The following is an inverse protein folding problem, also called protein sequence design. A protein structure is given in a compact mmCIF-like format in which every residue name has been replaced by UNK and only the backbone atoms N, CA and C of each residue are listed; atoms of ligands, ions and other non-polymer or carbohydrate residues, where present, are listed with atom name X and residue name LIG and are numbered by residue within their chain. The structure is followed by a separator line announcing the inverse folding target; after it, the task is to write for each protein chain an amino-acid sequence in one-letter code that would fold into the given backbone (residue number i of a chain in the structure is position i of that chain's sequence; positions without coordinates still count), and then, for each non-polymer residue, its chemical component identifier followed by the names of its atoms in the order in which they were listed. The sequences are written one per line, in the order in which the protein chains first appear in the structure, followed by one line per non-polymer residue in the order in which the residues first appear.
data_IF_866208633026
#
_entry.id   IF_866208633026
#
_cell.length_a   1.000
_cell.length_b   1.000
_cell.length_c   1.000
_cell.angle_alpha   90.00
_cell.angle_beta   90.00
_cell.angle_gamma   90.00
#
_symmetry.space_group_name_H-M   'P 1'
#
loop_
_entity.id
_entity.type
_entity.pdbx_description
1 polymer ?
#
# COMPACT_ATOMS: atom_id res chain seq x y z
N UNK A 1 47.96 -19.03 -37.03
CA UNK A 1 48.00 -18.60 -35.91
C UNK A 1 46.11 -18.52 -35.93
N UNK A 2 45.70 -19.72 -35.34
CA UNK A 2 44.23 -19.43 -35.04
C UNK A 2 43.64 -18.73 -34.10
N UNK A 3 43.08 -17.48 -34.13
CA UNK A 3 42.81 -17.11 -33.15
C UNK A 3 41.23 -17.65 -32.76
N UNK A 4 41.26 -17.81 -31.40
CA UNK A 4 39.75 -18.60 -30.60
C UNK A 4 39.06 -17.46 -30.36
N UNK A 5 37.91 -16.39 -31.04
CA UNK A 5 37.02 -15.97 -30.70
C UNK A 5 36.38 -16.80 -29.53
N UNK A 6 36.37 -16.29 -28.57
CA UNK A 6 35.40 -16.54 -27.10
C UNK A 6 33.93 -15.96 -27.22
N UNK A 7 33.27 -16.92 -27.56
CA UNK A 7 31.40 -16.00 -27.54
C UNK A 7 31.36 -15.88 -26.20
N UNK A 8 31.39 -14.71 -25.26
CA UNK A 8 31.10 -14.52 -24.20
C UNK A 8 29.12 -14.84 -24.55
N UNK A 9 28.44 -15.35 -24.20
CA UNK A 9 26.76 -15.64 -24.06
C UNK A 9 26.81 -15.00 -22.85
N UNK A 10 25.94 -13.65 -22.93
CA UNK A 10 25.99 -12.88 -21.66
C UNK A 10 24.35 -13.41 -21.84
N UNK A 11 24.04 -14.11 -20.72
CA UNK A 11 22.80 -14.28 -20.09
C UNK A 11 22.21 -12.95 -19.12
N UNK A 12 21.51 -12.40 -20.41
CA UNK A 12 20.37 -11.72 -19.73
C UNK A 12 19.24 -12.55 -19.01
N UNK A 13 19.61 -12.63 -17.32
CA UNK A 13 18.86 -13.09 -16.45
C UNK A 13 18.12 -12.05 -16.92
N UNK A 14 16.51 -11.81 -17.22
CA UNK A 14 15.55 -11.20 -17.05
C UNK A 14 14.65 -10.95 -15.72
N UNK A 15 15.24 -10.32 -14.92
CA UNK A 15 14.72 -9.92 -13.39
C UNK A 15 13.36 -9.47 -13.47
N UNK A 16 12.20 -10.32 -13.81
CA UNK A 16 11.10 -9.39 -13.45
C UNK A 16 11.18 -8.24 -11.83
N UNK A 17 10.93 -7.56 -12.37
CA UNK A 17 10.50 -6.57 -11.32
C UNK A 17 9.38 -7.09 -10.24
N UNK A 18 10.20 -7.59 -9.02
CA UNK A 18 9.17 -7.76 -8.16
C UNK A 18 7.95 -6.79 -7.53
N UNK A 19 6.58 -7.34 -7.54
CA UNK A 19 5.60 -6.23 -7.04
C UNK A 19 6.13 -5.42 -5.82
N UNK A 20 5.84 -3.77 -5.84
CA UNK A 20 6.35 -3.06 -4.40
C UNK A 20 5.88 -1.84 -4.34
N UNK A 21 5.74 -1.71 -3.05
CA UNK A 21 5.04 -0.37 -2.50
C UNK A 21 6.39 0.83 -2.79
N UNK A 22 6.36 1.78 -3.75
CA UNK A 22 7.08 2.83 -3.70
C UNK A 22 8.19 3.50 -2.64
N UNK A 23 9.15 3.42 -2.76
CA UNK A 23 10.05 4.09 -1.67
C UNK A 23 9.66 5.27 -0.78
N UNK A 24 9.07 6.54 -1.62
CA UNK A 24 9.11 7.57 -1.13
C UNK A 24 7.46 7.84 -1.87
N UNK A 25 6.36 7.74 -1.19
CA UNK A 25 4.96 8.58 -1.40
C UNK A 25 4.72 9.77 -0.52
N UNK A 26 4.18 10.72 -1.69
CA UNK A 26 3.84 12.08 -0.90
C UNK A 26 2.92 12.25 0.14
N UNK A 27 2.91 13.15 1.21
CA UNK A 27 2.32 12.44 2.33
C UNK A 27 2.13 11.27 3.39
N UNK A 28 2.37 10.26 2.48
CA UNK A 28 2.33 8.91 3.75
C UNK A 28 3.93 8.59 4.49
N UNK A 29 3.52 8.57 5.49
CA UNK A 29 4.24 8.70 6.51
C UNK A 29 4.91 6.97 6.60
N UNK A 30 6.40 7.06 7.18
CA UNK A 30 7.12 5.59 7.15
C UNK A 30 6.38 4.58 7.59
N UNK A 31 5.87 4.85 8.45
CA UNK A 31 4.77 3.61 9.52
C UNK A 31 4.02 3.30 8.32
N UNK A 32 3.11 4.52 8.08
CA UNK A 32 2.01 4.13 6.56
C UNK A 32 2.69 3.04 5.98
N UNK A 33 3.50 3.47 5.29
CA UNK A 33 4.15 3.06 4.14
C UNK A 33 4.67 1.34 4.78
N UNK A 34 5.10 1.20 5.92
CA UNK A 34 5.89 -0.25 6.34
C UNK A 34 4.30 -1.10 6.54
N UNK A 35 3.15 -0.69 6.62
CA UNK A 35 1.85 -1.44 6.86
C UNK A 35 1.49 -2.04 5.49
N UNK A 36 1.92 -0.92 4.70
CA UNK A 36 1.41 -1.49 3.22
C UNK A 36 2.61 -2.51 2.82
N UNK A 37 3.67 -2.47 3.10
CA UNK A 37 4.45 -3.34 2.45
C UNK A 37 4.17 -4.55 3.31
N UNK A 38 3.97 -4.20 4.74
CA UNK A 38 3.35 -5.51 4.99
C UNK A 38 1.82 -7.02 4.24
N UNK A 39 1.20 -5.37 4.26
CA UNK A 39 0.00 -6.28 3.24
C UNK A 39 0.39 -6.86 2.29
N UNK A 40 1.20 -6.26 1.35
CA UNK A 40 1.37 -6.60 -0.02
C UNK A 40 2.28 -7.86 0.28
N UNK A 41 3.19 -8.22 0.94
CA UNK A 41 4.07 -9.52 1.38
C UNK A 41 2.51 -10.43 2.17
N UNK A 42 1.89 -9.86 2.98
CA UNK A 42 0.70 -11.12 3.25
C UNK A 42 0.03 -11.55 2.39
N UNK A 43 -0.62 -10.26 1.28
CA UNK A 43 -0.60 -11.07 0.27
C UNK A 43 -0.33 -11.94 -0.58
N UNK A 44 1.08 -11.80 -0.92
CA UNK A 44 1.88 -13.17 -1.74
C UNK A 44 2.06 -14.76 -0.80
N UNK A 45 2.32 -14.19 0.64
CA UNK A 45 2.12 -15.53 1.21
C UNK A 45 0.78 -16.38 1.04
N UNK A 46 -0.67 -15.58 0.96
CA UNK A 46 -1.48 -16.09 0.63
C UNK A 46 -1.80 -16.23 -0.71
N UNK A 47 -0.37 -16.48 -2.02
CA UNK A 47 -1.04 -16.41 -3.00
C UNK A 47 -1.04 -15.53 -3.89
N UNK A 48 -1.72 -14.59 -3.37
CA UNK A 48 -2.48 -13.43 -4.19
C UNK A 48 -1.12 -12.88 -4.94
N UNK A 49 -1.62 -11.85 -6.06
CA UNK A 49 -1.23 -10.83 -6.79
C UNK A 49 -1.64 -9.75 -7.32
N UNK A 50 -1.92 -9.25 -5.95
CA UNK A 50 -3.36 -7.54 -6.33
C UNK A 50 -2.31 -6.46 -6.71
N UNK A 51 -3.48 -6.34 -7.66
CA UNK A 51 -3.51 -5.46 -9.17
C UNK A 51 -3.30 -4.21 -8.06
N UNK A 52 -4.15 -3.81 -7.22
CA UNK A 52 -4.35 -2.63 -6.76
C UNK A 52 -3.83 -2.54 -4.99
N UNK A 53 -3.16 -2.04 -4.31
CA UNK A 53 -3.34 -1.96 -3.31
C UNK A 53 -3.64 -0.37 -2.31
N UNK A 54 -5.05 -0.76 -1.52
CA UNK A 54 -5.35 0.68 -1.12
C UNK A 54 -5.42 1.03 0.47
N UNK A 55 -4.73 1.69 0.50
CA UNK A 55 -4.05 2.48 2.13
C UNK A 55 -4.30 3.58 2.22
N UNK A 56 -5.01 3.38 3.57
CA UNK A 56 -6.03 4.65 4.60
C UNK A 56 -5.20 4.76 5.62
N UNK A 57 -4.62 5.69 5.82
CA UNK A 57 -4.12 6.24 7.41
C UNK A 57 -5.09 7.25 8.45
N UNK A 58 -5.72 6.42 8.86
CA UNK A 58 -6.81 6.77 9.98
C UNK A 58 -6.91 7.92 10.50
N UNK A 59 -5.44 7.93 11.36
CA UNK A 59 -3.86 9.19 12.14
C UNK A 59 -4.35 10.15 11.82
N UNK A 60 -4.56 10.39 10.44
CA UNK A 60 -4.69 11.78 10.01
C UNK A 60 -6.14 12.41 9.69
N UNK A 61 -6.48 13.57 9.72
CA UNK A 61 -7.70 14.14 9.65
C UNK A 61 -8.53 14.02 8.50
N UNK A 62 -9.79 13.49 8.47
CA UNK A 62 -10.55 13.88 7.41
C UNK A 62 -10.50 14.27 6.09
N UNK A 63 -9.57 15.71 6.63
CA UNK A 63 -10.05 16.88 5.55
C UNK A 63 -8.52 16.82 4.52
N UNK A 64 -7.46 15.58 5.11
CA UNK A 64 -6.30 15.56 4.71
C UNK A 64 -6.98 14.33 3.64
N UNK A 65 -5.35 14.42 2.20
CA UNK A 65 -5.44 13.42 1.34
C UNK A 65 -5.02 12.11 2.45
N UNK A 66 -5.75 11.41 2.53
CA UNK A 66 -5.26 10.23 3.52
C UNK A 66 -5.20 8.80 3.33
N UNK A 67 -6.08 8.82 2.23
CA UNK A 67 -6.27 7.12 1.26
C UNK A 67 -5.01 7.46 -0.13
N UNK A 68 -4.55 6.47 -0.45
CA UNK A 68 -3.40 6.32 -1.37
C UNK A 68 -4.31 5.18 -2.20
N UNK A 69 -4.64 5.00 -3.42
CA UNK A 69 -4.83 3.54 -4.43
C UNK A 69 -2.89 3.48 -5.00
N UNK A 70 -2.64 2.23 -4.53
CA UNK A 70 -1.53 1.62 -5.07
C UNK A 70 -0.78 0.74 -6.09
N UNK A 71 -0.57 1.14 -7.75
CA UNK A 71 -0.12 0.04 -8.06
C UNK A 71 1.67 -1.16 -7.65
N UNK A 72 1.00 -2.14 -7.50
CA UNK A 72 2.24 -2.56 -6.79
C UNK A 72 3.24 -3.11 -7.92
N UNK A 73 3.07 -3.64 -8.99
CA UNK A 73 3.38 -3.90 -10.55
C UNK A 73 4.21 -2.92 -10.71
N UNK A 74 3.32 -1.34 -11.09
CA UNK A 74 4.66 -0.79 -11.99
C UNK A 74 5.21 0.50 -10.37
N UNK A 75 4.69 0.02 -8.96
CA UNK A 75 5.44 0.46 -7.94
C UNK A 75 4.89 2.11 -8.05
N UNK A 76 3.84 2.35 -8.43
CA UNK A 76 3.33 3.76 -8.92
C UNK A 76 2.32 3.82 -7.74
N UNK A 77 1.95 5.36 -7.52
CA UNK A 77 0.53 5.68 -6.53
C UNK A 77 -0.38 6.39 -7.81
N UNK A 78 -1.49 5.74 -8.36
CA UNK A 78 -2.33 5.99 -9.11
C UNK A 78 -3.44 6.79 -8.89
N UNK A 79 -3.78 6.89 -7.36
CA UNK A 79 -4.65 8.08 -6.74
C UNK A 79 -4.23 8.22 -5.64
N UNK A 80 -4.50 9.56 -4.92
CA UNK A 80 -4.46 10.04 -3.69
C UNK A 80 -5.74 11.30 -3.65
N UNK A 81 -6.70 10.66 -2.26
CA UNK A 81 -7.41 11.42 -2.01
C UNK A 81 -7.92 11.55 -1.01
N UNK A 82 -8.93 12.07 -0.18
CA UNK A 82 -9.94 12.03 1.10
C UNK A 82 -10.49 11.03 1.05
N UNK A 83 -10.96 10.52 1.98
CA UNK A 83 -11.76 9.84 2.49
C UNK A 83 -12.66 9.68 4.31
N UNK A 84 -13.91 9.66 4.22
CA UNK A 84 -14.45 9.52 5.36
C UNK A 84 -14.10 8.59 6.43
N UNK A 85 -14.54 8.54 7.96
CA UNK A 85 -14.64 7.51 8.86
C UNK A 85 -15.74 7.27 9.30
N UNK A 86 -15.96 6.43 9.88
CA UNK A 86 -17.43 6.07 10.51
C UNK A 86 -17.81 7.35 11.42
N UNK A 87 -18.89 7.33 11.79
CA UNK A 87 -19.31 8.30 12.13
C UNK A 87 -19.00 8.09 13.78
N UNK A 88 -19.49 6.81 14.39
CA UNK A 88 -18.61 6.25 15.64
C UNK A 88 -17.45 6.24 15.78
N UNK A 89 -16.22 6.54 14.90
CA UNK A 89 -15.08 6.47 15.04
C UNK A 89 -14.26 8.00 15.67
N UNK A 90 -15.34 9.03 15.50
CA UNK A 90 -15.28 10.35 15.64
C UNK A 90 -16.30 10.78 16.67
N UNK A 91 -16.65 10.83 17.77
CA UNK A 91 -17.40 10.35 18.17
C UNK A 91 -18.06 12.20 19.00
N UNK A 92 -16.49 13.10 19.10
CA UNK A 92 -15.91 14.26 19.05
C UNK A 92 -16.83 15.16 18.27
N UNK A 93 -16.72 14.86 16.85
CA UNK A 93 -16.83 15.61 15.66
C UNK A 93 -15.76 16.41 15.23
N UNK A 94 -14.87 15.91 15.82
CA UNK A 94 -13.13 16.69 15.38
C UNK A 94 -12.69 16.33 14.11
N UNK A 95 -13.27 15.87 12.73
CA UNK A 95 -12.78 15.45 12.05
C UNK A 95 -11.44 14.58 12.04
N UNK A 96 -11.18 13.72 13.22
CA UNK A 96 -10.28 12.69 13.31
C UNK A 96 -10.81 11.66 14.31
N UNK A 97 -10.44 10.16 13.21
CA UNK A 97 -10.95 9.04 14.07
C UNK A 97 -10.15 8.57 15.25
N UNK A 98 -10.87 8.46 16.54
CA UNK A 98 -10.31 7.93 17.75
C UNK A 98 -10.16 6.91 18.12
N UNK A 99 -11.46 6.02 17.89
CA UNK A 99 -11.55 4.57 18.05
C UNK A 99 -12.35 3.55 17.09
N UNK A 100 -11.88 2.48 17.07
CA UNK A 100 -12.11 1.69 15.78
C UNK A 100 -12.80 0.49 16.55
N UNK A 101 -13.55 -0.27 15.83
CA UNK A 101 -14.25 -1.29 15.64
C UNK A 101 -14.27 -1.93 14.80
N UNK A 102 -14.42 -3.76 14.44
CA UNK A 102 -14.51 -4.56 13.95
C UNK A 102 -16.33 -5.43 13.61
N UNK A 103 -16.57 -4.96 15.07
CA UNK A 103 -17.77 -4.82 15.42
C UNK A 103 -18.71 -4.60 14.12
N UNK A 104 -19.97 -5.55 14.02
CA UNK A 104 -21.18 -5.25 13.01
C UNK A 104 -21.87 -4.41 13.93
N UNK A 105 -22.17 -3.17 12.92
CA UNK A 105 -23.24 -2.62 13.72
C UNK A 105 -22.52 -1.52 14.51
N UNK A 106 -21.45 -1.10 15.35
CA UNK A 106 -20.75 -0.18 15.60
C UNK A 106 -20.79 1.15 15.30
N UNK A 107 -20.74 1.05 13.66
CA UNK A 107 -20.87 2.65 12.66
C UNK A 107 -19.66 3.21 13.16
N UNK A 108 -18.04 1.90 13.46
CA UNK A 108 -16.96 2.42 13.40
C UNK A 108 -15.98 1.99 12.41
N UNK A 109 -15.10 2.96 11.70
CA UNK A 109 -14.06 2.64 11.00
C UNK A 109 -13.49 1.17 11.42
N UNK A 110 -13.23 0.20 10.45
CA UNK A 110 -12.63 -1.22 11.17
C UNK A 110 -11.17 -1.07 10.62
N UNK A 111 -10.29 -1.72 11.45
CA UNK A 111 -8.65 -1.24 11.17
C UNK A 111 -8.47 -2.93 11.22
N UNK A 112 -7.18 -3.01 9.75
CA UNK A 112 -7.15 -4.28 9.35
C UNK A 112 -6.37 -4.07 7.99
N UNK A 113 -5.98 -5.56 7.70
CA UNK A 113 -5.96 -5.73 6.18
C UNK A 113 -7.81 -6.82 5.50
N UNK A 114 -7.84 -6.27 4.44
CA UNK A 114 -9.20 -6.99 3.93
C UNK A 114 -8.62 -7.44 2.78
#
# INVERSE_FOLDING_TARGET
MIARAALIAALMVGGHAQAAVPQHIEGMSRATRAHAEQALECSRKLGRDPTLLIVADMRLPSSAQRLWAIDPRMSEVVLRTEVAHGRGSDPDRSGRASVFSNTPGSLMTSVGLY
#
